data_IF_537999414051
#
_entry.id   IF_537999414051
#
_cell.length_a   1.000
_cell.length_b   1.000
_cell.length_c   1.000
_cell.angle_alpha   90.00
_cell.angle_beta   90.00
_cell.angle_gamma   90.00
#
_symmetry.space_group_name_H-M   'P 1'
#
loop_
_entity.id
_entity.type
_entity.pdbx_description
1 polymer ?
#
# COMPACT_ATOMS: atom_id res chain seq x y z
N UNK A 1 12.45 -25.00 13.57
CA UNK A 1 11.59 -26.44 13.49
C UNK A 1 10.58 -26.51 15.00
N UNK A 2 9.53 -25.90 15.06
CA UNK A 2 9.02 -26.35 16.61
C UNK A 2 9.11 -27.48 17.33
N UNK A 3 9.67 -27.81 18.42
CA UNK A 3 8.50 -28.36 19.30
C UNK A 3 7.23 -28.15 20.14
N UNK A 4 6.76 -28.76 20.47
CA UNK A 4 5.59 -28.58 21.56
C UNK A 4 5.20 -29.26 22.94
N UNK A 5 5.21 -29.45 23.81
CA UNK A 5 5.27 -29.85 25.30
C UNK A 5 3.68 -29.19 26.13
N UNK A 6 2.77 -30.55 26.36
CA UNK A 6 1.82 -30.14 26.96
C UNK A 6 2.34 -29.84 28.73
N UNK A 7 1.68 -28.19 29.15
CA UNK A 7 2.17 -28.18 30.75
C UNK A 7 1.12 -28.13 31.50
N UNK A 8 0.07 -27.53 31.14
CA UNK A 8 -1.26 -28.32 31.43
C UNK A 8 -2.13 -28.65 30.65
N UNK A 9 -3.51 -28.77 31.33
CA UNK A 9 -4.48 -29.67 30.44
C UNK A 9 -5.13 -29.07 29.35
N UNK A 10 -4.83 -27.97 28.70
CA UNK A 10 -5.39 -27.01 27.90
C UNK A 10 -4.04 -25.82 27.88
N UNK A 11 -2.99 -26.47 28.60
CA UNK A 11 -1.97 -25.43 27.60
C UNK A 11 -0.95 -26.29 27.63
N UNK A 12 -0.24 -25.65 26.73
CA UNK A 12 0.89 -25.77 25.76
C UNK A 12 1.83 -24.82 25.17
N UNK A 13 3.43 -25.35 25.52
CA UNK A 13 4.40 -24.57 25.61
C UNK A 13 4.79 -25.15 23.81
N UNK A 14 5.20 -24.22 22.83
CA UNK A 14 5.70 -24.31 21.75
C UNK A 14 6.95 -23.15 21.62
N UNK A 15 7.84 -24.51 21.49
CA UNK A 15 9.30 -24.01 21.06
C UNK A 15 10.04 -23.84 20.21
N UNK A 16 10.79 -22.73 19.57
CA UNK A 16 11.44 -22.69 18.32
C UNK A 16 12.37 -23.27 18.83
N UNK A 17 13.02 -24.18 18.25
CA UNK A 17 14.17 -25.14 18.46
C UNK A 17 15.52 -24.67 17.45
N UNK A 18 16.49 -23.98 17.74
CA UNK A 18 17.52 -23.19 16.99
C UNK A 18 18.02 -24.24 16.36
N UNK A 19 18.14 -23.81 15.02
CA UNK A 19 19.17 -23.87 14.05
C UNK A 19 20.55 -23.18 14.36
N UNK A 20 21.34 -23.69 14.46
CA UNK A 20 22.56 -23.18 15.09
C UNK A 20 23.48 -22.32 13.56
N UNK A 21 22.41 -21.44 13.17
CA UNK A 21 23.14 -20.70 12.42
C UNK A 21 23.34 -19.21 12.47
N UNK A 22 24.75 -18.61 12.59
CA UNK A 22 25.07 -17.22 12.91
C UNK A 22 24.31 -16.36 12.02
N UNK A 23 24.05 -16.43 11.31
CA UNK A 23 22.84 -15.41 10.21
C UNK A 23 21.86 -14.30 11.39
N UNK A 24 21.65 -13.57 10.99
CA UNK A 24 20.94 -12.07 11.69
C UNK A 24 19.46 -13.45 11.59
N UNK A 25 18.51 -12.63 12.94
CA UNK A 25 17.07 -13.39 12.89
C UNK A 25 16.40 -12.95 11.98
N UNK A 26 15.91 -13.51 10.78
CA UNK A 26 15.24 -12.90 9.47
C UNK A 26 13.58 -13.21 10.33
N UNK A 27 13.71 -13.21 11.51
CA UNK A 27 12.70 -14.05 11.65
C UNK A 27 12.49 -13.71 13.43
N UNK A 28 11.44 -12.47 13.75
CA UNK A 28 11.53 -11.97 14.68
C UNK A 28 10.54 -13.05 16.22
N UNK A 29 10.33 -14.63 15.75
CA UNK A 29 9.65 -15.52 15.82
C UNK A 29 10.73 -16.35 16.67
N UNK A 30 12.00 -16.36 16.15
CA UNK A 30 13.32 -17.35 16.93
C UNK A 30 13.73 -17.31 17.85
N UNK A 31 13.80 -18.22 18.43
CA UNK A 31 14.21 -18.86 19.76
C UNK A 31 13.18 -18.33 20.80
N UNK A 32 12.28 -17.86 20.41
CA UNK A 32 11.02 -17.70 21.81
C UNK A 32 10.29 -19.08 22.01
N UNK A 33 9.54 -19.04 23.14
CA UNK A 33 8.88 -19.59 23.47
C UNK A 33 6.97 -19.03 23.39
N UNK A 34 6.05 -20.02 23.02
CA UNK A 34 5.07 -19.67 22.55
C UNK A 34 3.86 -20.07 23.51
N UNK A 35 2.84 -19.66 24.11
CA UNK A 35 1.70 -20.55 25.13
C UNK A 35 0.71 -20.56 24.33
N UNK A 36 0.09 -22.16 23.83
CA UNK A 36 -0.84 -22.07 22.93
C UNK A 36 -2.34 -22.82 24.32
N UNK A 37 -3.17 -22.02 23.95
CA UNK A 37 -4.57 -22.53 25.11
C UNK A 37 -5.31 -23.49 23.76
N UNK A 38 -4.99 -24.66 24.50
CA UNK A 38 -6.12 -25.66 23.47
C UNK A 38 -7.15 -26.37 24.09
N UNK A 39 -8.34 -25.89 23.85
CA UNK A 39 -9.67 -27.15 24.00
C UNK A 39 -9.82 -27.80 22.68
N UNK A 40 -8.85 -29.42 22.72
CA UNK A 40 -9.11 -30.27 21.34
C UNK A 40 -10.56 -30.27 20.97
N UNK A 41 -11.24 -31.16 22.00
CA UNK A 41 -12.57 -31.53 21.69
C UNK A 41 -13.52 -30.34 21.39
N UNK A 42 -13.23 -29.21 21.49
CA UNK A 42 -14.17 -28.07 21.42
C UNK A 42 -13.64 -27.70 20.22
N UNK A 43 -12.57 -27.58 19.56
CA UNK A 43 -11.80 -27.14 18.60
C UNK A 43 -11.52 -25.62 18.51
N UNK A 44 -11.25 -25.33 20.07
CA UNK A 44 -10.60 -24.00 20.11
C UNK A 44 -9.00 -23.81 20.53
N UNK A 45 -8.72 -23.21 20.29
CA UNK A 45 -7.27 -22.50 19.97
C UNK A 45 -7.11 -21.30 19.83
N UNK A 46 -6.25 -20.71 20.97
CA UNK A 46 -5.70 -19.41 21.48
C UNK A 46 -4.22 -19.31 21.56
N UNK A 47 -3.09 -18.56 20.48
CA UNK A 47 -2.25 -18.25 21.17
C UNK A 47 -1.36 -17.13 21.15
N UNK A 48 -0.24 -17.12 22.43
CA UNK A 48 -0.04 -15.58 22.67
C UNK A 48 0.73 -14.60 21.83
N UNK A 49 0.52 -15.50 20.55
CA UNK A 49 1.70 -14.73 19.41
C UNK A 49 0.23 -13.54 18.15
N UNK A 50 -1.02 -13.95 19.00
CA UNK A 50 -2.03 -13.17 18.29
C UNK A 50 -1.73 -13.32 17.06
N UNK A 51 -1.58 -13.62 16.33
CA UNK A 51 -1.23 -13.95 14.82
C UNK A 51 -2.72 -14.09 13.88
N UNK A 52 -3.26 -14.95 14.76
CA UNK A 52 -4.83 -15.36 14.23
C UNK A 52 -5.74 -13.79 14.50
N UNK A 53 -5.36 -13.42 15.32
CA UNK A 53 -6.02 -11.71 15.70
C UNK A 53 -5.79 -10.39 15.11
N UNK A 54 -4.33 -10.47 14.52
CA UNK A 54 -3.85 -9.87 13.96
C UNK A 54 -4.31 -10.10 12.08
N UNK A 55 -4.08 -11.37 12.07
CA UNK A 55 -3.67 -11.32 10.25
C UNK A 55 -5.07 -12.12 9.93
N UNK A 56 -5.87 -12.89 10.60
CA UNK A 56 -6.77 -14.10 10.57
C UNK A 56 -6.27 -15.04 10.16
N UNK A 57 -4.68 -15.45 10.14
CA UNK A 57 -4.00 -16.79 9.73
C UNK A 57 -3.93 -17.64 11.16
N UNK A 58 -4.02 -18.46 11.01
CA UNK A 58 -3.61 -19.48 11.87
C UNK A 58 -2.04 -19.50 12.51
N UNK A 59 -1.64 -19.39 13.48
CA UNK A 59 -0.31 -19.41 13.53
C UNK A 59 0.42 -20.75 13.39
N UNK A 60 1.64 -20.97 12.96
CA UNK A 60 2.38 -22.07 13.15
C UNK A 60 2.26 -22.75 14.39
N UNK A 61 2.18 -22.18 15.83
CA UNK A 61 2.57 -22.79 17.02
C UNK A 61 1.25 -23.58 17.20
N UNK A 62 -0.50 -22.49 16.69
CA UNK A 62 -1.45 -23.51 16.72
C UNK A 62 -1.14 -25.28 15.93
N UNK A 63 -0.89 -24.73 14.55
CA UNK A 63 -0.32 -25.67 13.42
C UNK A 63 0.08 -27.03 14.24
N UNK A 64 1.63 -26.61 15.13
CA UNK A 64 2.08 -27.48 15.89
C UNK A 64 1.00 -28.33 16.93
N UNK A 65 0.16 -27.97 17.39
CA UNK A 65 -0.58 -28.63 18.42
C UNK A 65 -1.70 -29.67 17.81
N UNK A 66 -2.07 -28.52 16.71
CA UNK A 66 -3.00 -29.70 15.98
C UNK A 66 -2.47 -30.75 15.38
N UNK A 67 -1.25 -30.65 14.62
CA UNK A 67 -0.32 -31.57 14.25
C UNK A 67 0.26 -32.55 15.19
N UNK A 68 0.46 -32.55 16.62
CA UNK A 68 0.43 -33.39 17.53
C UNK A 68 -0.75 -34.17 18.34
N UNK A 69 -1.93 -33.74 17.95
CA UNK A 69 -2.88 -34.33 18.28
C UNK A 69 -4.21 -34.84 17.05
N UNK A 70 -3.40 -35.00 15.88
CA UNK A 70 -3.41 -35.26 14.65
C UNK A 70 -5.00 -35.15 14.03
N UNK A 71 -5.08 -33.77 14.51
CA UNK A 71 -6.06 -33.21 13.87
C UNK A 71 -5.77 -32.67 12.32
N UNK A 72 -6.73 -33.15 11.57
CA UNK A 72 -6.17 -32.90 10.43
C UNK A 72 -7.40 -31.75 9.57
N UNK A 73 -8.01 -31.36 10.32
CA UNK A 73 -8.89 -30.37 9.80
C UNK A 73 -9.21 -29.26 11.14
N UNK A 74 -8.99 -27.92 9.85
CA UNK A 74 -8.89 -26.49 10.77
C UNK A 74 -10.49 -26.59 11.13
N UNK A 75 -10.11 -26.07 12.07
CA UNK A 75 -12.00 -25.84 12.50
C UNK A 75 -12.29 -24.37 11.93
N UNK A 76 -13.88 -24.11 11.87
CA UNK A 76 -14.64 -23.80 10.94
C UNK A 76 -14.66 -21.88 11.13
N UNK A 77 -14.51 -21.52 12.68
CA UNK A 77 -14.25 -20.15 12.74
C UNK A 77 -12.76 -20.06 12.76
N UNK A 78 -11.69 -20.47 12.25
CA UNK A 78 -10.31 -20.20 11.69
C UNK A 78 -10.38 -19.68 9.93
N UNK A 79 -11.34 -19.67 9.47
CA UNK A 79 -11.72 -19.91 8.19
C UNK A 79 -12.27 -18.92 7.45
N UNK A 80 -11.85 -17.27 7.65
CA UNK A 80 -12.36 -15.58 7.06
C UNK A 80 -12.79 -16.22 5.52
N UNK A 81 -13.73 -15.55 5.50
CA UNK A 81 -14.57 -15.72 4.13
C UNK A 81 -13.51 -15.35 2.93
N UNK A 82 -12.35 -14.14 3.22
CA UNK A 82 -11.67 -14.11 1.95
C UNK A 82 -10.47 -15.18 2.14
N UNK A 83 -10.53 -16.04 2.52
CA UNK A 83 -9.94 -17.35 2.70
C UNK A 83 -10.63 -18.35 1.75
N UNK A 84 -11.87 -18.36 1.56
CA UNK A 84 -12.38 -19.89 0.86
C UNK A 84 -12.04 -19.30 -0.81
N UNK A 85 -12.33 -20.25 -1.74
CA UNK A 85 -12.67 -20.46 -2.87
C UNK A 85 -13.38 -19.48 -3.30
N UNK A 86 -14.78 -19.30 -3.19
CA UNK A 86 -15.55 -18.25 -3.61
C UNK A 86 -15.44 -16.67 -3.25
N UNK A 87 -14.06 -16.65 -2.55
CA UNK A 87 -13.72 -15.22 -1.85
C UNK A 87 -13.59 -14.28 -3.28
N UNK A 88 -12.85 -14.20 -4.11
CA UNK A 88 -13.74 -13.04 -5.33
C UNK A 88 -15.15 -12.60 -5.83
N UNK A 89 -15.90 -13.53 -5.29
CA UNK A 89 -17.24 -13.98 -5.19
C UNK A 89 -17.49 -13.32 -3.92
N UNK A 90 -17.29 -13.19 -3.20
CA UNK A 90 -17.71 -12.69 -1.92
C UNK A 90 -16.88 -11.56 -1.43
N UNK A 91 -15.86 -11.04 -2.43
CA UNK A 91 -15.94 -9.80 -1.95
C UNK A 91 -15.91 -8.73 -3.45
N UNK A 92 -16.74 -9.52 -4.16
CA UNK A 92 -17.30 -8.65 -5.26
C UNK A 92 -16.19 -8.38 -6.09
N UNK A 93 -16.73 -7.79 -7.58
CA UNK A 93 -15.75 -7.39 -8.73
C UNK A 93 -14.76 -5.96 -7.97
N UNK A 94 -13.90 -6.11 -7.57
CA UNK A 94 -12.76 -4.98 -7.16
C UNK A 94 -12.85 -4.57 -8.54
N UNK A 95 -13.70 -3.62 -8.98
CA UNK A 95 -13.94 -2.45 -9.77
C UNK A 95 -12.47 -1.68 -9.37
N UNK A 96 -11.84 -1.61 -11.03
CA UNK A 96 -10.35 -0.96 -10.80
C UNK A 96 -10.56 0.33 -10.29
N UNK A 97 -11.65 0.94 -10.15
CA UNK A 97 -12.37 2.65 -9.44
C UNK A 97 -12.54 2.04 -7.46
N UNK A 98 -12.69 1.31 -7.23
CA UNK A 98 -12.42 0.56 -5.65
C UNK A 98 -11.41 0.42 -5.35
N UNK A 99 -10.84 -0.24 -6.08
CA UNK A 99 -8.87 -0.33 -5.58
C UNK A 99 -8.41 1.33 -5.64
N UNK A 100 -8.80 1.92 -6.78
CA UNK A 100 -8.22 3.44 -6.87
C UNK A 100 -9.09 4.63 -5.39
N UNK A 101 -10.06 4.28 -5.07
CA UNK A 101 -10.41 5.19 -3.84
C UNK A 101 -9.79 4.55 -2.85
N UNK A 102 -9.64 3.13 -2.48
CA UNK A 102 -8.86 2.98 -1.25
C UNK A 102 -7.35 3.48 -1.08
N UNK A 103 -6.55 3.52 -2.40
CA UNK A 103 -4.93 3.89 -2.06
C UNK A 103 -4.87 5.52 -2.13
N UNK A 104 -5.74 6.64 -2.02
CA UNK A 104 -5.48 7.89 -2.20
C UNK A 104 -4.83 8.36 -1.12
N UNK A 105 -4.46 7.40 -0.26
CA UNK A 105 -3.86 8.13 1.53
C UNK A 105 -1.89 7.37 1.64
N UNK A 106 -2.10 6.37 0.42
CA UNK A 106 -0.64 6.02 0.33
C UNK A 106 0.54 6.75 -0.25
N UNK A 107 1.98 6.23 0.05
CA UNK A 107 2.81 7.12 -0.67
C UNK A 107 3.05 7.23 -2.05
N UNK A 108 3.29 8.16 -2.83
CA UNK A 108 3.03 7.73 -4.27
C UNK A 108 4.02 6.98 -4.98
N UNK A 109 4.90 6.20 -3.96
CA UNK A 109 5.69 4.95 -4.75
C UNK A 109 4.88 3.68 -4.56
N UNK A 110 4.11 3.51 -3.89
CA UNK A 110 3.14 2.31 -4.39
C UNK A 110 2.08 2.13 -4.98
N UNK A 111 1.33 3.60 -5.61
CA UNK A 111 0.67 3.87 -6.67
C UNK A 111 0.81 3.16 -8.30
N UNK A 112 2.34 3.32 -7.75
CA UNK A 112 2.51 2.27 -9.38
C UNK A 112 2.49 0.79 -9.91
N UNK A 113 2.91 0.48 -8.84
CA UNK A 113 2.19 -1.10 -8.31
C UNK A 113 0.66 -1.35 -8.57
N UNK A 114 0.28 -0.30 -7.96
CA UNK A 114 -1.16 -0.36 -7.62
C UNK A 114 -1.76 -0.27 -9.39
N UNK A 115 -1.29 1.08 -10.37
CA UNK A 115 -2.04 1.31 -11.62
C UNK A 115 -0.96 0.15 -12.64
N UNK A 116 -0.16 -0.87 -12.35
CA UNK A 116 0.22 -1.97 -12.80
C UNK A 116 -1.10 -2.89 -12.83
N UNK A 117 -1.17 -3.70 -11.72
CA UNK A 117 -2.06 -4.14 -11.08
C UNK A 117 -3.12 -4.03 -12.33
N UNK A 118 -3.71 -2.99 -11.93
CA UNK A 118 -5.22 -2.39 -12.23
C UNK A 118 -5.26 -2.33 -13.48
N UNK A 119 -4.12 -1.90 -14.47
CA UNK A 119 -3.82 -2.17 -16.01
C UNK A 119 -3.70 -3.11 -16.81
N UNK A 120 -2.71 -4.31 -15.90
CA UNK A 120 -2.86 -5.60 -16.30
C UNK A 120 -4.30 -6.14 -16.31
N UNK A 121 -4.73 -6.32 -15.42
CA UNK A 121 -5.85 -6.99 -15.43
C UNK A 121 -6.98 -6.89 -16.49
N UNK A 122 -7.42 -5.33 -16.56
CA UNK A 122 -8.62 -4.57 -17.45
C UNK A 122 -7.59 -4.95 -19.16
N UNK A 123 -5.78 -4.93 -19.24
CA UNK A 123 -5.36 -5.36 -20.53
C UNK A 123 -6.40 -6.82 -20.50
N UNK A 124 -5.94 -7.92 -19.81
CA UNK A 124 -6.02 -9.13 -19.91
C UNK A 124 -7.41 -9.48 -20.47
N UNK A 125 -8.91 -9.27 -20.01
CA UNK A 125 -9.56 -9.22 -19.83
C UNK A 125 -10.24 -8.65 -21.88
N UNK A 126 -9.42 -7.77 -22.18
CA UNK A 126 -9.66 -6.90 -23.30
C UNK A 126 -8.86 -8.11 -24.30
N UNK A 127 -7.70 -8.77 -24.17
CA UNK A 127 -6.85 -9.45 -24.90
C UNK A 127 -7.73 -10.80 -25.14
N UNK A 128 -8.02 -11.61 -24.06
CA UNK A 128 -9.25 -12.37 -24.10
C UNK A 128 -10.24 -12.47 -25.06
N UNK A 129 -10.31 -11.33 -25.21
CA UNK A 129 -11.77 -10.95 -26.28
C UNK A 129 -11.22 -11.19 -27.65
N UNK A 130 -10.00 -10.71 -27.55
CA UNK A 130 -9.39 -9.94 -28.79
C UNK A 130 -9.14 -11.41 -29.83
N UNK A 131 -8.88 -12.17 -28.71
CA UNK A 131 -8.41 -13.58 -29.59
C UNK A 131 -9.24 -14.28 -30.18
N UNK A 132 -10.61 -14.07 -29.87
CA UNK A 132 -11.58 -14.55 -30.29
C UNK A 132 -11.92 -14.49 -31.95
N UNK A 133 -11.78 -13.06 -32.47
CA UNK A 133 -11.62 -13.06 -33.97
C UNK A 133 -10.51 -12.47 -34.51
N UNK A 134 -10.09 -12.71 -35.75
CA UNK A 134 -8.78 -11.78 -36.26
C UNK A 134 -9.37 -10.38 -36.61
N UNK A 135 -10.46 -9.75 -36.56
CA UNK A 135 -11.54 -8.86 -36.63
C UNK A 135 -11.12 -8.09 -35.51
N UNK A 136 -11.50 -8.60 -34.44
CA UNK A 136 -11.70 -8.16 -33.12
C UNK A 136 -9.46 -7.59 -32.09
N UNK A 137 -8.75 -8.74 -32.99
CA UNK A 137 -7.45 -8.39 -33.33
C UNK A 137 -6.75 -7.15 -33.37
N UNK A 138 -7.27 -7.27 -34.58
CA UNK A 138 -6.60 -6.15 -35.54
C UNK A 138 -6.95 -4.92 -34.96
N UNK A 139 -8.73 -4.76 -34.38
CA UNK A 139 -8.59 -3.85 -33.75
C UNK A 139 -7.97 -3.15 -32.77
N UNK A 140 -7.83 -4.17 -31.65
CA UNK A 140 -6.89 -4.58 -30.73
C UNK A 140 -5.35 -3.77 -30.35
N UNK A 141 -4.95 -4.28 -31.83
CA UNK A 141 -3.47 -4.12 -32.63
C UNK A 141 -3.34 -2.70 -32.91
N UNK A 142 -4.39 -2.47 -33.81
CA UNK A 142 -4.41 -1.13 -34.22
C UNK A 142 -4.57 0.30 -32.76
N UNK A 143 -5.44 0.03 -32.15
CA UNK A 143 -5.46 0.52 -30.39
C UNK A 143 -4.14 0.58 -29.80
N UNK A 144 -3.59 -0.78 -29.59
CA UNK A 144 -2.31 -0.77 -28.73
C UNK A 144 -0.98 0.22 -29.70
N UNK A 145 -0.78 -0.13 -30.54
CA UNK A 145 -0.09 0.61 -31.76
C UNK A 145 -0.57 2.73 -31.34
N UNK A 146 -1.52 3.25 -31.36
CA UNK A 146 -1.70 4.14 -30.77
C UNK A 146 -1.76 4.67 -29.72
N UNK A 147 -2.05 3.65 -28.53
CA UNK A 147 -1.84 3.73 -27.03
C UNK A 147 -0.29 3.97 -26.75
N UNK A 148 0.46 3.30 -27.61
CA UNK A 148 2.52 3.17 -27.97
C UNK A 148 2.52 4.38 -27.93
N UNK A 149 2.14 5.13 -29.44
CA UNK A 149 2.33 6.36 -29.68
C UNK A 149 2.63 7.50 -28.47
N UNK A 150 1.18 7.42 -28.06
CA UNK A 150 0.79 8.48 -26.75
C UNK A 150 2.06 8.45 -25.69
N UNK A 151 1.85 7.08 -25.34
CA UNK A 151 2.87 7.07 -24.60
C UNK A 151 4.31 7.87 -24.20
N UNK A 152 5.25 7.22 -25.96
CA UNK A 152 6.00 7.82 -26.13
C UNK A 152 6.42 9.80 -26.55
N UNK A 153 5.15 10.14 -26.82
CA UNK A 153 5.37 11.46 -26.82
C UNK A 153 4.56 11.63 -25.41
N UNK A 154 4.75 11.53 -24.38
CA UNK A 154 3.80 11.84 -22.98
C UNK A 154 5.37 12.11 -22.30
N UNK A 155 6.58 10.89 -22.87
CA UNK A 155 8.29 11.00 -22.36
C UNK A 155 8.95 11.81 -22.83
N UNK A 156 8.43 12.17 -24.19
CA UNK A 156 9.15 13.48 -24.61
C UNK A 156 8.74 14.19 -24.15
N UNK A 157 7.66 14.84 -24.12
CA UNK A 157 7.37 16.10 -23.36
C UNK A 157 7.72 16.56 -22.00
N UNK A 158 7.83 15.08 -21.28
CA UNK A 158 8.58 15.08 -19.93
C UNK A 158 9.39 15.46 -19.96
N UNK A 159 10.81 15.13 -20.72
CA UNK A 159 11.80 14.97 -21.25
C UNK A 159 11.96 16.56 -21.35
N UNK A 160 11.65 17.17 -22.33
CA UNK A 160 11.45 18.19 -22.69
C UNK A 160 11.12 19.35 -21.49
N UNK A 161 10.28 19.35 -20.63
CA UNK A 161 9.87 19.93 -19.22
C UNK A 161 11.26 19.66 -18.11
N UNK A 162 11.80 18.84 -18.13
CA UNK A 162 12.93 18.55 -17.50
C UNK A 162 14.19 19.87 -17.65
N UNK A 163 14.39 19.50 -19.26
CA UNK A 163 15.19 20.50 -19.40
C UNK A 163 15.38 21.87 -19.45
N UNK A 164 13.76 22.59 -19.10
CA UNK A 164 13.45 23.80 -19.52
C UNK A 164 12.96 24.20 -17.94
N UNK A 165 13.39 23.98 -16.55
CA UNK A 165 13.20 23.99 -15.17
C UNK A 165 13.99 24.91 -14.92
N UNK A 166 14.56 26.50 -15.20
CA UNK A 166 14.91 27.34 -14.76
C UNK A 166 13.89 28.45 -15.06
N UNK A 167 13.80 29.30 -13.70
CA UNK A 167 13.01 30.62 -13.82
C UNK A 167 13.25 31.67 -14.64
N UNK A 168 12.31 31.60 -15.96
CA UNK A 168 12.69 33.11 -16.54
C UNK A 168 12.30 33.82 -15.76
N UNK A 169 12.46 34.65 -14.50
CA UNK A 169 12.17 36.69 -14.61
C UNK A 169 12.15 37.11 -15.83
N UNK A 170 10.81 37.23 -16.73
CA UNK A 170 10.46 37.72 -17.55
C UNK A 170 10.55 39.14 -16.67
N UNK A 171 11.13 39.94 -16.43
CA UNK A 171 10.92 41.52 -16.53
C UNK A 171 10.71 42.02 -18.01
N UNK A 172 9.28 42.65 -17.47
CA UNK A 172 8.63 43.41 -18.64
C UNK A 172 9.43 44.45 -19.26
N UNK A 173 9.47 45.21 -20.35
CA UNK A 173 10.57 46.51 -20.57
C UNK A 173 9.33 47.12 -20.27
N UNK A 174 9.33 48.52 -19.54
CA UNK A 174 8.21 49.23 -19.58
C UNK A 174 8.80 50.50 -20.49
N UNK A 175 7.82 51.47 -21.56
CA UNK A 175 8.60 52.55 -22.32
C UNK A 175 7.29 53.10 -22.37
N UNK A 176 7.24 54.28 -21.57
CA UNK A 176 6.57 55.52 -22.39
C UNK A 176 5.02 55.65 -23.14
N UNK A 177 4.13 56.27 -22.60
CA UNK A 177 2.93 56.85 -23.59
C UNK A 177 2.67 58.07 -24.33
N UNK A 178 1.90 58.89 -24.24
CA UNK A 178 0.82 59.20 -23.91
C UNK A 178 -1.25 59.73 -24.39
N UNK A 179 -1.38 59.66 -23.52
CA UNK A 179 -2.47 60.55 -23.61
C UNK A 179 -4.06 59.86 -23.82
N UNK A 180 -5.07 60.25 -22.90
CA UNK A 180 -5.60 61.08 -22.79
C UNK A 180 -6.87 60.75 -21.42
N UNK A 181 -7.28 62.37 -20.71
CA UNK A 181 -7.79 62.71 -19.97
C UNK A 181 -9.38 62.28 -19.58
N UNK A 182 -9.86 62.18 -18.30
CA UNK A 182 -10.84 62.95 -17.53
C UNK A 182 -11.04 62.28 -16.27
N UNK A 183 -11.62 63.07 -15.30
CA UNK A 183 -11.71 63.54 -14.09
C UNK A 183 -12.87 62.23 -13.50
N UNK A 184 -12.84 62.00 -12.16
CA UNK A 184 -13.72 62.49 -11.38
C UNK A 184 -12.74 61.93 -9.83
N UNK A 185 -13.45 62.33 -8.61
CA UNK A 185 -13.17 62.00 -7.19
C UNK A 185 -13.56 61.01 -6.78
N UNK A 186 -13.98 59.92 -5.61
CA UNK A 186 -13.20 60.08 -4.85
C UNK A 186 -13.92 59.46 -3.65
N UNK A 187 -13.06 58.61 -2.38
CA UNK A 187 -13.60 57.96 -1.11
C UNK A 187 -14.80 56.75 -1.15
N UNK A 188 -14.71 55.80 -0.67
CA UNK A 188 -13.81 55.06 0.41
C UNK A 188 -14.40 53.86 1.06
N UNK A 189 -13.37 52.74 1.39
CA UNK A 189 -14.10 51.91 2.69
C UNK A 189 -14.92 51.46 2.41
N UNK A 190 -15.12 50.25 3.10
CA UNK A 190 -13.86 48.66 3.54
C UNK A 190 -14.42 47.42 2.86
N UNK A 191 -14.11 46.31 2.53
CA UNK A 191 -14.12 44.98 2.21
C UNK A 191 -13.22 44.33 3.50
N UNK A 192 -13.63 43.70 4.77
CA UNK A 192 -12.74 43.02 5.48
C UNK A 192 -12.60 41.57 5.41
N UNK A 193 -11.63 41.11 4.40
CA UNK A 193 -11.74 39.78 4.68
C UNK A 193 -10.38 39.15 4.96
N UNK A 194 -10.92 38.55 6.16
CA UNK A 194 -9.59 38.16 7.42
C UNK A 194 -9.12 36.45 6.59
N UNK A 195 -7.08 37.30 6.44
CA UNK A 195 -6.61 36.39 5.75
C UNK A 195 -5.93 35.37 7.59
N UNK A 196 -6.15 34.00 7.64
CA UNK A 196 -6.02 33.49 8.61
C UNK A 196 -4.43 33.20 8.24
N UNK A 197 -3.83 33.13 9.31
CA UNK A 197 -2.17 32.90 8.87
C UNK A 197 -1.88 31.69 9.58
N UNK A 198 -1.16 31.03 9.25
CA UNK A 198 -0.48 29.84 9.50
C UNK A 198 0.01 30.25 10.93
N UNK A 199 -0.07 29.45 11.85
CA UNK A 199 1.07 29.51 13.22
C UNK A 199 2.33 28.92 13.32
N UNK A 200 3.41 29.61 14.03
CA UNK A 200 5.01 29.40 13.75
C UNK A 200 5.51 27.95 14.01
N UNK A 201 5.79 27.44 12.96
CA UNK A 201 6.43 25.94 13.37
C UNK A 201 7.30 25.94 14.49
N UNK A 202 6.83 24.71 15.38
CA UNK A 202 7.55 24.49 16.38
C UNK A 202 9.32 24.07 15.87
N UNK A 203 9.95 24.29 17.07
CA UNK A 203 11.71 24.01 16.88
C UNK A 203 11.71 22.70 17.82
N UNK A 204 11.51 21.68 17.02
CA UNK A 204 11.80 19.98 17.26
C UNK A 204 13.48 19.80 17.87
N UNK A 205 13.72 19.70 19.24
CA UNK A 205 14.63 19.31 19.70
C UNK A 205 15.52 17.97 19.43
N UNK A 206 16.23 18.32 18.34
CA UNK A 206 17.27 17.03 17.79
C UNK A 206 17.81 16.19 18.72
N UNK A 207 18.04 14.81 18.58
CA UNK A 207 19.36 14.37 18.81
C UNK A 207 20.18 14.53 19.30
N UNK A 208 20.81 13.93 20.23
CA UNK A 208 22.33 14.43 20.96
C UNK A 208 23.42 14.16 20.07
N UNK A 209 24.49 15.05 19.27
CA UNK A 209 25.29 13.95 18.77
C UNK A 209 26.78 13.46 19.53
N UNK A 210 26.97 12.26 19.50
CA UNK A 210 28.08 11.77 20.66
C UNK A 210 29.12 12.84 20.26
N UNK A 211 30.27 13.26 21.44
CA UNK A 211 31.72 13.65 20.68
C UNK A 211 32.69 12.29 21.00
N UNK A 212 33.18 12.15 20.02
CA UNK A 212 34.52 11.42 19.92
C UNK A 212 35.93 11.66 20.73
N UNK A 213 35.97 11.24 21.71
CA UNK A 213 37.55 11.37 22.22
C UNK A 213 38.37 11.37 21.20
N UNK A 214 39.75 12.35 21.26
CA UNK A 214 40.70 12.14 20.35
C UNK A 214 41.90 10.79 21.22
#
# INVERSE_FOLDING_TARGET
MYTAYQVDEHTFKVCSLLGMSDSEPEDPDKGRNYFVKASIKKGEYYCQCCKFERDGIVCCHILKIMGMHAVTRLPRHFIRRRLTWDADDALGPQTSNAVWRYNDDRPEATMDAVRHVVLTKSYTELVDEACKSDETARVAEKHRKALKRELEEIKKRKAEEALHGFPRTSSVPSSTGPSSENSEVGSGTASTQTQVRNPPRSITKGRPKEVRYK
#
